data_IF_060271806420
#
_entry.id   IF_060271806420
#
_cell.length_a   1.000
_cell.length_b   1.000
_cell.length_c   1.000
_cell.angle_alpha   90.00
_cell.angle_beta   90.00
_cell.angle_gamma   90.00
#
_symmetry.space_group_name_H-M   'P 1'
#
loop_
_entity.id
_entity.type
_entity.pdbx_description
1 polymer ?
#
# COMPACT_ATOMS: atom_id res chain seq x y z
N UNK A 1 -4.01 18.02 -6.81
CA UNK A 1 -4.33 16.80 -6.43
C UNK A 1 -3.88 15.86 -6.71
N UNK A 2 -4.35 15.66 -7.81
CA UNK A 2 -4.18 13.86 -8.83
C UNK A 2 -3.04 13.86 -9.29
N UNK A 3 -1.86 15.00 -9.15
CA UNK A 3 -0.60 14.86 -10.54
C UNK A 3 0.38 14.14 -9.28
N UNK A 4 0.56 14.46 -8.25
CA UNK A 4 1.48 13.81 -7.27
C UNK A 4 1.78 12.17 -7.44
N UNK A 5 0.46 11.49 -7.61
CA UNK A 5 0.64 10.16 -7.56
C UNK A 5 0.87 9.87 -8.73
N UNK A 6 0.89 10.04 -10.05
CA UNK A 6 1.30 9.74 -11.29
C UNK A 6 2.68 9.57 -11.47
N UNK A 7 3.51 10.56 -10.45
CA UNK A 7 4.98 9.87 -10.83
C UNK A 7 5.25 8.63 -10.08
N UNK A 8 4.73 8.08 -8.95
CA UNK A 8 4.98 6.85 -8.49
C UNK A 8 4.53 5.67 -8.92
N UNK A 9 4.30 5.71 -10.21
CA UNK A 9 3.85 4.86 -11.66
C UNK A 9 4.84 4.12 -12.64
N UNK A 10 6.37 4.37 -12.39
CA UNK A 10 7.21 4.21 -13.54
C UNK A 10 8.95 3.95 -12.34
N UNK A 11 9.33 2.80 -12.51
CA UNK A 11 10.13 2.15 -11.58
C UNK A 11 10.35 1.74 -10.19
N UNK A 12 9.78 0.50 -9.90
CA UNK A 12 9.86 -0.31 -8.97
C UNK A 12 9.37 0.79 -7.55
N UNK A 13 8.08 1.39 -7.57
CA UNK A 13 7.46 2.42 -6.47
C UNK A 13 6.97 1.44 -5.40
N UNK A 14 7.96 1.39 -4.28
CA UNK A 14 7.94 0.82 -3.29
C UNK A 14 7.53 1.54 -2.31
N UNK A 15 6.26 1.38 -1.52
CA UNK A 15 5.62 1.79 -0.80
C UNK A 15 5.67 1.56 0.67
N UNK A 16 5.68 2.23 1.68
CA UNK A 16 4.98 1.61 2.80
C UNK A 16 3.98 1.91 3.38
N UNK A 17 3.49 1.00 4.47
CA UNK A 17 2.30 1.21 4.92
C UNK A 17 1.99 2.29 5.64
N UNK A 18 2.72 3.53 5.74
CA UNK A 18 2.25 5.05 6.12
C UNK A 18 1.64 5.24 4.61
N UNK A 19 2.74 5.03 3.63
CA UNK A 19 2.13 5.65 2.03
C UNK A 19 1.08 5.29 1.94
N UNK A 20 0.46 3.90 2.38
CA UNK A 20 -0.88 3.21 1.76
C UNK A 20 -1.54 3.89 2.88
N UNK A 21 -1.88 4.29 4.22
CA UNK A 21 -2.38 4.78 5.06
C UNK A 21 -3.16 6.40 4.16
N UNK A 22 -1.94 7.01 4.00
CA UNK A 22 -2.09 8.72 3.24
C UNK A 22 -2.84 8.25 1.85
N UNK A 23 -2.26 7.24 1.43
CA UNK A 23 -3.53 6.63 0.05
C UNK A 23 -4.51 6.28 0.55
N UNK A 24 -5.36 5.98 1.31
CA UNK A 24 -6.63 5.26 1.94
C UNK A 24 -7.45 6.61 2.54
N UNK A 25 -6.56 7.40 2.72
CA UNK A 25 -6.88 8.46 3.83
C UNK A 25 -7.60 8.37 5.50
N UNK A 26 -6.59 7.01 5.85
CA UNK A 26 -6.93 6.13 7.25
C UNK A 26 -6.03 6.52 8.28
N UNK A 27 -5.92 6.51 9.23
CA UNK A 27 -4.83 6.48 10.69
C UNK A 27 -4.47 4.98 10.00
N UNK A 28 -2.82 5.33 10.19
CA UNK A 28 -1.79 3.64 10.14
C UNK A 28 -2.67 2.67 10.56
N UNK A 29 -3.25 2.44 12.03
CA UNK A 29 -3.21 1.29 12.78
C UNK A 29 -4.37 0.78 12.41
N UNK A 30 -5.57 1.42 11.89
CA UNK A 30 -7.03 1.42 10.84
C UNK A 30 -6.07 0.22 9.97
N UNK A 31 -5.30 1.10 8.29
CA UNK A 31 -5.12 -0.13 7.56
C UNK A 31 -3.92 -1.11 7.60
N UNK A 32 -3.55 -0.92 9.27
CA UNK A 32 -2.54 -2.40 9.13
C UNK A 32 -3.66 -3.42 9.97
N UNK A 33 -4.43 -3.30 10.51
CA UNK A 33 -5.48 -3.89 11.11
C UNK A 33 -6.54 -4.75 9.82
N UNK A 34 -7.14 -3.51 8.90
CA UNK A 34 -8.01 -4.03 7.68
C UNK A 34 -6.75 -4.79 6.88
N UNK A 35 -5.65 -4.87 6.41
CA UNK A 35 -4.70 -5.62 5.44
C UNK A 35 -4.10 -6.95 6.22
N UNK A 36 -4.52 -6.74 7.86
CA UNK A 36 -3.67 -8.70 8.46
C UNK A 36 -4.84 -9.09 8.14
N UNK A 37 -6.05 -8.38 8.49
CA UNK A 37 -7.44 -9.85 7.85
C UNK A 37 -7.74 -9.79 6.61
N UNK A 38 -7.04 -9.25 5.33
CA UNK A 38 -7.23 -9.60 3.75
C UNK A 38 -6.27 -10.21 3.07
N UNK A 39 -6.79 -11.92 2.99
CA UNK A 39 -5.53 -12.68 2.54
C UNK A 39 -5.43 -12.70 1.43
N UNK A 40 -5.95 -11.67 0.57
CA UNK A 40 -5.86 -11.19 -1.06
C UNK A 40 -5.03 -9.46 -0.92
N UNK A 41 -4.88 -8.98 0.04
CA UNK A 41 -4.08 -7.89 0.15
C UNK A 41 -2.50 -8.15 -0.62
N UNK A 42 -1.90 -6.98 -1.39
CA UNK A 42 -0.59 -7.43 -2.25
C UNK A 42 0.71 -7.46 -1.14
N UNK A 43 1.54 -9.05 -1.39
CA UNK A 43 2.36 -9.09 -0.44
C UNK A 43 3.48 -8.17 -0.63
N UNK A 44 4.38 -8.36 0.56
CA UNK A 44 5.44 -7.51 1.01
C UNK A 44 6.88 -7.87 0.24
N UNK A 45 7.46 -7.10 -0.49
CA UNK A 45 9.12 -6.93 -0.79
C UNK A 45 9.46 -6.62 -0.11
N UNK A 46 10.94 -7.85 0.24
CA UNK A 46 12.11 -7.45 0.73
C UNK A 46 12.64 -7.15 0.06
N UNK A 47 13.77 -5.88 0.58
CA UNK A 47 14.55 -5.06 -0.57
C UNK A 47 15.97 -5.24 0.44
N UNK A 48 15.91 -6.09 1.81
CA UNK A 48 17.17 -5.87 2.32
C UNK A 48 16.73 -7.02 3.44
N UNK A 49 18.19 -8.12 3.27
CA UNK A 49 17.58 -9.52 3.98
C UNK A 49 17.68 -9.12 5.65
N UNK A 50 17.75 -7.98 6.14
CA UNK A 50 18.30 -7.11 7.47
C UNK A 50 17.23 -5.90 7.69
N UNK A 51 16.70 -6.67 8.75
CA UNK A 51 15.72 -5.21 9.39
C UNK A 51 14.80 -4.54 8.58
N UNK A 52 15.06 -4.45 7.36
CA UNK A 52 14.32 -3.34 6.42
C UNK A 52 12.75 -3.26 6.86
N UNK A 53 11.91 -2.43 6.60
CA UNK A 53 10.54 -2.12 7.11
C UNK A 53 9.82 -2.86 5.77
N UNK A 54 8.47 -3.52 5.85
CA UNK A 54 8.03 -4.34 4.72
C UNK A 54 7.60 -3.07 3.35
N UNK A 55 7.74 -2.94 2.64
CA UNK A 55 7.70 -2.46 1.06
C UNK A 55 6.51 -3.27 0.73
N UNK A 56 5.68 -2.18 -0.36
CA UNK A 56 4.65 -3.12 -1.28
C UNK A 56 4.89 -2.19 -2.66
N UNK A 57 4.22 -3.07 -3.46
CA UNK A 57 4.42 -3.12 -5.12
C UNK A 57 3.25 -1.95 -5.10
N UNK A 58 3.17 -0.51 -5.44
CA UNK A 58 2.59 0.50 -5.38
C UNK A 58 0.95 0.38 -6.20
N UNK A 59 1.87 0.14 -7.56
CA UNK A 59 0.92 -0.78 -8.51
C UNK A 59 0.03 -1.64 -7.94
N UNK A 60 0.44 -3.05 -7.44
CA UNK A 60 -0.46 -3.56 -6.48
C UNK A 60 -1.35 -3.39 -5.59
N UNK A 61 -1.07 -2.18 -4.79
CA UNK A 61 -2.27 -1.62 -4.01
C UNK A 61 -3.20 -0.85 -4.56
N UNK A 62 -2.25 0.23 -5.57
CA UNK A 62 -3.76 0.96 -6.09
C UNK A 62 -4.57 0.19 -6.87
N UNK A 63 -4.59 -1.22 -7.31
CA UNK A 63 -5.10 -2.36 -8.24
C UNK A 63 -5.68 -2.66 -6.85
N UNK A 64 -5.63 -3.21 -5.77
CA UNK A 64 -6.29 -3.79 -5.01
C UNK A 64 -7.11 -2.83 -4.43
N UNK A 65 -6.87 -1.76 -3.97
CA UNK A 65 -8.02 -0.62 -3.43
C UNK A 65 -8.33 -0.37 -4.37
N UNK A 66 -8.66 -0.08 -5.78
CA UNK A 66 -9.50 0.33 -6.64
C UNK A 66 -11.21 -1.02 -6.51
N UNK A 67 -10.67 -2.36 -6.53
CA UNK A 67 -11.17 -3.25 -6.24
C UNK A 67 -12.27 -3.62 -4.82
N UNK A 68 -10.91 -3.23 -4.16
CA UNK A 68 -11.71 -2.89 -2.58
C UNK A 68 -12.26 -2.12 -1.86
N UNK A 69 -12.39 -0.61 -2.18
CA UNK A 69 -12.70 0.53 -2.27
C UNK A 69 -13.65 0.30 -0.83
N UNK A 70 -14.78 -0.47 -1.52
CA UNK A 70 -15.73 -0.67 -0.69
C UNK A 70 -15.30 -1.39 1.05
N UNK A 71 -14.49 -2.03 1.18
CA UNK A 71 -14.01 -2.55 2.29
C UNK A 71 -13.33 -1.79 3.17
N UNK A 72 -12.58 -0.60 2.76
CA UNK A 72 -11.84 0.44 3.30
C UNK A 72 -12.64 1.40 3.85
N UNK A 73 -14.15 1.86 2.99
CA UNK A 73 -14.98 2.32 3.85
C UNK A 73 -15.03 2.67 5.26
#
# INVERSE_FOLDING_TARGET
MRQKWRRYLISQNLITLEDIAIYFGRHYQTIAKIISKLPNFPKTVTVDQQNSRPRYIAGEVVRWGRINAKRIS
#
